data_IF_848457915133
#
_entry.id   IF_848457915133
#
_cell.length_a   1.000
_cell.length_b   1.000
_cell.length_c   1.000
_cell.angle_alpha   90.00
_cell.angle_beta   90.00
_cell.angle_gamma   90.00
#
_symmetry.space_group_name_H-M   'P 1'
#
loop_
_entity.id
_entity.type
_entity.pdbx_description
1 polymer ?
#
# COMPACT_ATOMS: atom_id res chain seq x y z
N UNK A 1 -20.09 -15.14 5.90
CA UNK A 1 -21.80 -15.17 5.62
C UNK A 1 -22.59 -13.72 6.61
N UNK A 2 -22.03 -13.26 7.83
CA UNK A 2 -22.96 -12.48 8.59
C UNK A 2 -22.86 -11.04 7.29
N UNK A 3 -21.37 -10.74 6.98
CA UNK A 3 -21.88 -9.34 6.21
C UNK A 3 -22.45 -9.08 5.08
N UNK A 4 -22.82 -10.20 4.85
CA UNK A 4 -23.74 -10.01 2.81
C UNK A 4 -25.30 -10.26 3.97
N UNK A 5 -25.76 -10.60 4.82
CA UNK A 5 -26.79 -10.77 5.58
C UNK A 5 -27.17 -9.04 5.65
N UNK A 6 -26.35 -8.55 6.03
CA UNK A 6 -26.22 -7.40 6.90
C UNK A 6 -26.03 -6.36 5.96
N UNK A 7 -25.60 -6.46 4.67
CA UNK A 7 -25.93 -5.65 3.64
C UNK A 7 -27.15 -5.64 3.09
N UNK A 8 -28.13 -6.86 2.86
CA UNK A 8 -29.34 -6.96 2.14
C UNK A 8 -30.27 -6.47 3.19
N UNK A 9 -30.26 -6.22 4.47
CA UNK A 9 -30.61 -5.55 5.73
C UNK A 9 -30.65 -4.13 5.70
N UNK A 10 -29.81 -3.65 5.22
CA UNK A 10 -29.48 -1.99 5.12
C UNK A 10 -30.46 -1.86 3.61
N UNK A 11 -29.75 -2.05 2.78
CA UNK A 11 -29.85 -1.88 1.08
C UNK A 11 -32.04 -1.86 1.30
N UNK A 12 -32.61 -2.74 1.62
CA UNK A 12 -34.05 -3.16 1.87
C UNK A 12 -34.65 -1.89 2.64
N UNK A 13 -34.06 -1.42 3.81
CA UNK A 13 -34.29 0.06 4.65
C UNK A 13 -34.06 1.06 4.12
N UNK A 14 -32.74 1.38 3.23
CA UNK A 14 -33.02 2.31 2.17
C UNK A 14 -34.21 2.46 0.98
N UNK A 15 -34.15 1.39 0.64
CA UNK A 15 -35.32 1.33 -0.30
C UNK A 15 -36.92 1.47 0.25
N UNK A 16 -36.96 1.41 1.12
CA UNK A 16 -38.31 1.22 2.10
C UNK A 16 -38.40 3.37 2.32
N UNK A 17 -37.13 3.53 2.49
CA UNK A 17 -37.02 5.14 2.79
C UNK A 17 -37.02 5.87 1.18
N UNK A 18 -37.27 5.25 0.45
CA UNK A 18 -37.40 5.72 -0.73
C UNK A 18 -36.16 6.36 -1.80
N UNK A 19 -34.97 5.41 -1.42
CA UNK A 19 -33.73 5.40 -2.00
C UNK A 19 -33.87 4.09 -3.54
N UNK A 20 -33.44 4.50 -4.57
CA UNK A 20 -33.29 3.58 -6.00
C UNK A 20 -32.60 2.45 -5.66
N UNK A 21 -32.75 1.50 -6.19
CA UNK A 21 -32.35 -0.22 -5.83
C UNK A 21 -30.55 -0.12 -5.73
N UNK A 22 -30.06 0.81 -6.91
CA UNK A 22 -28.70 0.99 -7.06
C UNK A 22 -27.76 1.88 -6.48
N UNK A 23 -28.69 3.04 -5.63
CA UNK A 23 -27.49 4.38 -4.79
C UNK A 23 -27.81 3.52 -3.12
N UNK A 24 -29.19 2.78 -3.08
CA UNK A 24 -29.66 1.84 -1.61
C UNK A 24 -28.16 0.64 -1.52
N UNK A 25 -27.88 -0.28 -2.60
CA UNK A 25 -26.78 -0.92 -2.54
C UNK A 25 -25.42 -0.82 -2.28
N UNK A 26 -25.50 0.95 -3.28
CA UNK A 26 -23.86 1.31 -2.90
C UNK A 26 -23.94 2.01 -1.44
N UNK A 27 -25.02 2.70 -0.47
CA UNK A 27 -24.91 2.99 0.45
C UNK A 27 -25.04 1.71 1.60
N UNK A 28 -25.58 1.18 1.21
CA UNK A 28 -25.38 -0.36 2.20
C UNK A 28 -24.29 -0.90 2.33
N UNK A 29 -23.54 -1.11 1.50
CA UNK A 29 -22.03 -1.67 1.32
C UNK A 29 -21.13 -0.57 1.64
N UNK A 30 -21.26 0.53 1.62
CA UNK A 30 -20.53 1.74 2.33
C UNK A 30 -20.91 1.84 3.72
N UNK A 31 -22.15 1.16 4.28
CA UNK A 31 -22.05 1.30 6.12
C UNK A 31 -21.75 -0.20 6.33
N UNK A 32 -21.74 -1.04 5.48
CA UNK A 32 -21.27 -2.59 6.10
C UNK A 32 -19.88 -2.91 6.10
N UNK A 33 -19.03 -1.76 5.47
CA UNK A 33 -17.87 -1.46 6.07
C UNK A 33 -17.22 -1.05 7.58
N UNK A 34 -17.63 -0.30 7.74
CA UNK A 34 -17.37 -0.24 9.24
C UNK A 34 -17.12 -1.76 10.01
N UNK A 35 -17.28 -2.55 10.14
CA UNK A 35 -16.98 -3.90 10.79
C UNK A 35 -16.03 -5.22 10.14
N UNK A 36 -15.70 -4.19 9.40
CA UNK A 36 -14.29 -4.95 8.40
C UNK A 36 -13.12 -4.57 9.39
N UNK A 37 -12.07 -5.77 9.47
CA UNK A 37 -11.01 -5.77 10.57
C UNK A 37 -10.17 -4.62 9.36
N UNK A 38 -9.11 -4.60 9.94
CA UNK A 38 -7.91 -3.91 9.61
C UNK A 38 -7.33 -5.37 8.59
N UNK A 39 -7.44 -5.87 8.83
CA UNK A 39 -6.63 -7.51 8.38
C UNK A 39 -7.80 -8.02 7.11
N UNK A 40 -8.82 -7.12 6.34
CA UNK A 40 -9.03 -7.40 5.49
C UNK A 40 -8.24 -7.33 4.07
N UNK A 41 -8.70 -8.27 3.14
CA UNK A 41 -7.71 -8.57 2.15
C UNK A 41 -8.12 -7.38 1.37
N UNK A 42 -7.40 -6.76 0.60
CA UNK A 42 -7.90 -5.49 -0.21
C UNK A 42 -7.20 -5.70 -1.88
N UNK A 43 -7.75 -5.71 -2.93
CA UNK A 43 -6.91 -6.04 -4.17
C UNK A 43 -6.74 -4.64 -4.95
N UNK A 44 -6.04 -3.54 -5.58
CA UNK A 44 -6.14 -2.71 -5.76
C UNK A 44 -4.78 -2.73 -7.00
N UNK A 45 -5.66 -2.17 -8.25
CA UNK A 45 -4.59 -1.83 -9.48
C UNK A 45 -4.50 -0.39 -9.69
N UNK A 46 -3.22 0.18 -10.02
CA UNK A 46 -3.19 1.47 -9.71
C UNK A 46 -1.89 1.33 -10.53
N UNK A 47 -1.54 2.85 -11.85
CA UNK A 47 -0.80 3.47 -12.30
C UNK A 47 -0.33 4.85 -12.10
N UNK A 48 1.06 4.73 -11.41
CA UNK A 48 2.07 6.06 -11.09
C UNK A 48 2.72 6.21 -12.15
N UNK A 49 3.59 7.21 -12.27
CA UNK A 49 4.76 7.58 -12.78
C UNK A 49 6.04 7.42 -12.09
N UNK A 50 7.54 6.79 -12.57
CA UNK A 50 8.37 6.56 -11.99
C UNK A 50 8.64 7.55 -10.92
N UNK A 51 8.86 8.51 -10.57
CA UNK A 51 8.87 9.50 -9.96
C UNK A 51 8.45 9.56 -8.42
N UNK A 52 6.91 9.79 -8.74
CA UNK A 52 6.21 8.82 -7.54
C UNK A 52 6.61 7.21 -6.56
N UNK A 53 6.37 6.50 -7.73
CA UNK A 53 7.19 4.83 -7.72
C UNK A 53 8.55 4.89 -6.72
N UNK A 54 9.33 6.05 -7.13
CA UNK A 54 10.82 6.38 -6.23
C UNK A 54 10.57 6.63 -4.88
N UNK A 55 9.80 7.83 -4.62
CA UNK A 55 9.28 8.60 -3.64
C UNK A 55 8.73 7.39 -2.75
N UNK A 56 8.16 6.52 -3.15
CA UNK A 56 7.33 5.31 -2.81
C UNK A 56 8.11 4.66 -1.81
N UNK A 57 9.35 3.73 -2.78
CA UNK A 57 10.45 3.23 -2.43
C UNK A 57 11.70 3.42 -0.87
N UNK A 58 11.51 4.71 -1.68
CA UNK A 58 12.02 6.03 -0.19
C UNK A 58 11.41 5.53 1.43
N UNK A 59 10.52 5.93 1.05
CA UNK A 59 9.54 5.57 2.31
C UNK A 59 9.27 4.66 2.72
N UNK A 60 8.67 3.53 2.00
CA UNK A 60 8.13 2.37 2.47
C UNK A 60 9.22 0.83 2.27
N UNK A 61 10.05 0.77 1.66
CA UNK A 61 11.36 0.23 2.06
C UNK A 61 12.47 0.23 3.28
N UNK A 62 12.31 1.32 3.84
CA UNK A 62 12.93 1.73 5.06
C UNK A 62 12.57 0.54 5.98
N UNK A 63 13.57 0.05 6.75
CA UNK A 63 13.68 -0.68 8.08
C UNK A 63 12.84 -0.57 9.21
N UNK A 64 12.19 0.85 9.52
CA UNK A 64 10.97 1.33 10.43
C UNK A 64 9.95 1.03 9.87
N UNK A 65 9.72 0.90 8.56
CA UNK A 65 8.58 0.97 7.88
C UNK A 65 7.68 -0.68 8.04
N UNK A 66 6.50 -0.80 8.33
CA UNK A 66 5.46 -1.85 9.37
C UNK A 66 6.14 -2.78 8.17
N UNK A 67 6.60 -4.09 8.05
CA UNK A 67 6.98 -5.14 7.72
C UNK A 67 6.12 -5.85 6.64
N UNK A 68 5.37 -5.43 6.82
CA UNK A 68 4.16 -6.17 5.38
C UNK A 68 4.39 -5.18 4.72
N UNK A 69 4.31 -3.78 4.70
CA UNK A 69 3.85 -2.71 3.04
C UNK A 69 5.33 -2.69 3.08
N UNK A 70 6.73 -3.26 3.82
CA UNK A 70 8.19 -3.06 3.20
C UNK A 70 8.11 -4.50 2.68
N UNK A 71 7.57 -5.68 2.50
CA UNK A 71 8.07 -6.71 2.18
C UNK A 71 7.09 -6.07 0.62
N UNK A 72 6.10 -6.02 0.81
CA UNK A 72 5.72 -5.45 -0.88
C UNK A 72 6.70 -4.66 -1.54
N UNK A 73 7.00 -3.27 -1.03
CA UNK A 73 7.94 -2.56 -1.55
C UNK A 73 9.06 -3.21 -2.12
N UNK A 74 9.95 -4.39 -1.38
CA UNK A 74 11.00 -4.74 -1.44
C UNK A 74 10.77 -5.53 -3.07
N UNK A 75 9.39 -5.95 -2.76
CA UNK A 75 9.04 -6.98 -4.27
C UNK A 75 8.67 -6.61 -5.42
N UNK A 76 8.46 -5.28 -5.14
CA UNK A 76 8.58 -4.22 -6.06
C UNK A 76 9.35 -3.60 -6.83
N UNK A 77 10.35 -3.43 -5.72
CA UNK A 77 12.00 -2.87 -6.34
C UNK A 77 12.42 -3.71 -6.94
N UNK A 78 12.35 -5.06 -6.93
CA UNK A 78 13.05 -6.13 -7.84
C UNK A 78 11.69 -6.31 -9.05
N UNK A 79 10.31 -6.10 -9.16
CA UNK A 79 9.92 -6.93 -10.13
C UNK A 79 10.78 -4.86 -11.78
N UNK A 80 10.21 -3.74 -10.84
CA UNK A 80 11.18 -2.82 -12.04
C UNK A 80 12.66 -2.55 -12.21
N UNK A 81 13.22 -3.09 -11.20
CA UNK A 81 14.84 -3.24 -11.88
C UNK A 81 15.10 -4.10 -12.58
N UNK A 82 13.71 -5.21 -13.10
CA UNK A 82 14.05 -6.64 -14.45
C UNK A 82 13.22 -5.51 -15.63
N UNK A 83 12.45 -4.71 -15.27
CA UNK A 83 11.85 -3.79 -16.77
C UNK A 83 13.19 -2.56 -16.71
N UNK A 84 13.38 -1.77 -15.93
CA UNK A 84 14.21 -0.50 -16.12
C UNK A 84 15.48 -0.59 -15.42
N UNK A 85 16.67 -1.19 -15.28
CA UNK A 85 17.60 -1.13 -14.13
C UNK A 85 18.66 -0.30 -14.35
N UNK A 86 18.34 0.55 -15.47
CA UNK A 86 19.05 2.32 -15.28
C UNK A 86 18.03 3.27 -14.46
N UNK A 87 16.92 3.03 -14.74
CA UNK A 87 16.15 4.12 -14.26
C UNK A 87 15.89 3.99 -12.53
N UNK A 88 15.73 2.60 -11.95
CA UNK A 88 15.33 2.04 -10.86
C UNK A 88 17.00 1.68 -9.97
N UNK A 89 17.94 2.24 -10.38
CA UNK A 89 19.76 1.66 -9.83
C UNK A 89 19.43 1.85 -8.02
N UNK A 90 18.94 3.44 -7.82
CA UNK A 90 18.76 3.19 -6.84
C UNK A 90 17.74 3.34 -6.12
N UNK A 91 16.76 2.25 -6.58
CA UNK A 91 15.43 2.21 -5.94
C UNK A 91 15.42 1.63 -4.80
N UNK A 92 14.73 1.96 -3.76
CA UNK A 92 15.60 1.21 -2.54
C UNK A 92 14.94 2.60 -1.64
N UNK A 93 14.87 2.44 0.26
CA UNK A 93 15.21 3.45 1.30
C UNK A 93 16.18 4.41 0.49
N UNK A 94 15.90 5.35 1.69
CA UNK A 94 16.34 7.36 1.25
C UNK A 94 17.92 6.72 1.57
N UNK A 95 17.65 5.67 2.37
CA UNK A 95 19.67 6.02 2.62
C UNK A 95 20.37 5.01 1.35
N UNK A 96 19.76 4.76 0.59
CA UNK A 96 20.32 4.13 -0.88
C UNK A 96 21.20 5.01 -1.07
N UNK A 97 20.59 5.99 -1.94
CA UNK A 97 21.13 7.04 -2.29
C UNK A 97 21.91 8.21 -1.75
N UNK A 98 21.79 8.38 -0.44
CA UNK A 98 22.45 9.41 0.36
C UNK A 98 22.25 8.92 1.68
N UNK A 99 22.49 10.32 2.57
CA UNK A 99 22.56 9.63 4.09
C UNK A 99 20.91 9.90 4.64
N UNK A 100 21.45 8.58 5.72
CA UNK A 100 19.98 8.89 6.47
C UNK A 100 18.81 10.50 6.63
N UNK A 101 17.79 10.51 6.13
CA UNK A 101 16.86 11.38 6.59
C UNK A 101 16.53 11.49 7.86
N UNK A 102 16.47 10.48 8.58
CA UNK A 102 15.61 10.44 10.11
C UNK A 102 16.66 11.05 10.60
N UNK A 103 17.99 11.39 10.81
CA UNK A 103 18.59 12.19 12.23
C UNK A 103 18.64 11.07 13.20
N UNK A 104 18.27 11.43 14.51
CA UNK A 104 18.40 11.07 15.66
C UNK A 104 17.67 9.56 15.80
N UNK A 105 16.55 9.77 14.61
CA UNK A 105 15.71 8.41 14.24
C UNK A 105 16.19 7.40 13.51
N UNK A 106 17.42 7.57 13.11
CA UNK A 106 18.10 6.12 11.83
C UNK A 106 17.87 4.77 12.28
N UNK A 107 17.67 3.82 11.96
CA UNK A 107 17.68 2.52 12.24
C UNK A 107 19.35 2.11 12.63
N UNK A 108 20.56 2.63 11.87
CA UNK A 108 21.43 2.51 11.61
C UNK A 108 22.14 1.53 10.89
N UNK A 109 21.01 0.99 10.29
CA UNK A 109 21.63 0.00 8.93
C UNK A 109 22.15 0.45 8.12
N UNK A 110 22.43 1.73 7.94
CA UNK A 110 22.96 1.84 6.34
C UNK A 110 23.75 1.17 5.70
N UNK A 111 24.86 0.73 6.22
CA UNK A 111 25.68 -0.13 5.20
C UNK A 111 24.90 -1.29 4.90
N UNK A 112 24.21 -1.61 5.65
CA UNK A 112 23.23 -3.39 5.06
C UNK A 112 22.21 -3.03 3.95
N UNK A 113 21.17 -1.91 4.16
CA UNK A 113 20.46 -1.58 3.52
C UNK A 113 21.35 -1.12 1.59
N UNK A 114 22.29 -0.78 1.97
CA UNK A 114 22.86 -0.05 0.43
C UNK A 114 23.15 -1.89 -0.16
N UNK A 115 24.55 -2.11 0.66
CA UNK A 115 24.45 -3.81 0.25
C UNK A 115 23.59 -4.54 -0.62
N UNK A 116 22.06 -4.35 0.32
CA UNK A 116 21.02 -5.38 0.11
C UNK A 116 20.36 -4.92 -1.43
N UNK A 117 20.29 -3.50 -1.56
CA UNK A 117 19.61 -2.77 -2.53
C UNK A 117 20.23 -2.15 -3.63
N UNK A 118 21.82 -2.09 -3.58
CA UNK A 118 22.87 -1.85 -4.64
C UNK A 118 23.41 -3.24 -5.39
N UNK A 119 23.36 -4.35 -4.58
CA UNK A 119 23.52 -5.38 -5.19
C UNK A 119 22.61 -6.62 -5.83
N UNK A 120 21.57 -5.85 -6.32
CA UNK A 120 20.57 -6.18 -6.59
C UNK A 120 20.82 -6.21 -8.58
#
# INVERSE_FOLDING_TARGET
>A
SRGLGDVYKRQDKYISEGIGEKPAEKKAIEDARYVFPNACETKIVFTMNARSLMNFFHHRCCDRAQWEIRTMAEKMVDEVKKVAPILFKNAGPSCVAGPCPEGKMCCGKLKDMRTLYLGK
#
